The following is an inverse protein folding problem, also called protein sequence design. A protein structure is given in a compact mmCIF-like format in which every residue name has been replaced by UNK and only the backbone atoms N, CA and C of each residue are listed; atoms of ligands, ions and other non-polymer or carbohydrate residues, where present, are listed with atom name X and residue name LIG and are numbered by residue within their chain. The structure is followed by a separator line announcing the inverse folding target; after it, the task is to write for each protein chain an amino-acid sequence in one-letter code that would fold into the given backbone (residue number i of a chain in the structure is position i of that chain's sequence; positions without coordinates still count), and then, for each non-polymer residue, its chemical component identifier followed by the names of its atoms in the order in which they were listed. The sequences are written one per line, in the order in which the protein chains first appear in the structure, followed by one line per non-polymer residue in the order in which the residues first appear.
data_IF_256338135990
#
_entry.id   IF_256338135990
#
_cell.length_a   1.000
_cell.length_b   1.000
_cell.length_c   1.000
_cell.angle_alpha   90.00
_cell.angle_beta   90.00
_cell.angle_gamma   90.00
#
_symmetry.space_group_name_H-M   'P 1'
#
loop_
_entity.id
_entity.type
_entity.pdbx_description
1 polymer ?
#
# COMPACT_ATOMS: atom_id res chain seq x y z
N UNK A 1 26.34 21.24 -27.91
CA UNK A 1 27.10 21.07 -27.03
C UNK A 1 28.33 20.09 -26.96
N UNK A 2 29.12 20.61 -26.61
CA UNK A 2 30.50 20.11 -26.56
C UNK A 2 30.42 19.14 -25.57
N UNK A 3 30.24 17.90 -25.10
CA UNK A 3 30.56 17.31 -24.10
C UNK A 3 31.99 16.84 -24.19
N UNK A 4 33.19 17.27 -22.81
CA UNK A 4 34.07 16.97 -22.29
C UNK A 4 34.86 15.85 -22.57
N UNK A 5 35.62 15.16 -23.13
CA UNK A 5 36.33 13.85 -22.80
C UNK A 5 36.43 13.35 -21.55
N UNK A 6 36.20 14.67 -20.50
CA UNK A 6 36.38 14.13 -19.23
C UNK A 6 35.18 13.77 -18.78
N UNK A 7 33.88 14.07 -18.75
CA UNK A 7 32.31 14.09 -18.66
C UNK A 7 32.33 12.04 -19.29
N UNK A 8 32.83 11.87 -20.00
CA UNK A 8 32.38 10.28 -20.75
C UNK A 8 33.17 9.48 -19.92
N UNK A 9 34.15 9.53 -19.35
CA UNK A 9 35.16 8.85 -18.40
C UNK A 9 34.65 8.74 -17.53
N UNK A 10 34.08 10.32 -16.65
CA UNK A 10 33.28 9.63 -15.51
C UNK A 10 32.44 8.81 -15.65
N UNK A 11 31.05 9.06 -16.08
CA UNK A 11 30.18 7.90 -16.88
C UNK A 11 30.64 6.63 -16.83
N UNK A 12 31.66 6.54 -17.52
CA UNK A 12 31.95 4.89 -17.90
C UNK A 12 33.18 4.49 -16.93
N UNK A 13 33.72 5.51 -15.91
CA UNK A 13 33.65 5.01 -14.00
C UNK A 13 32.84 4.81 -13.54
N UNK A 14 31.96 5.06 -13.92
CA UNK A 14 30.53 5.23 -12.40
C UNK A 14 29.77 3.69 -13.25
N UNK A 15 29.74 3.25 -14.25
CA UNK A 15 28.92 2.17 -15.12
C UNK A 15 30.40 0.84 -14.62
N UNK A 16 31.31 1.06 -14.55
CA UNK A 16 32.11 0.05 -14.46
C UNK A 16 31.88 -0.35 -12.79
N UNK A 17 32.25 0.11 -12.17
CA UNK A 17 31.52 0.26 -10.52
C UNK A 17 30.16 -0.52 -10.39
N UNK A 18 29.18 0.11 -11.26
CA UNK A 18 28.18 -0.51 -10.98
C UNK A 18 27.48 -1.79 -11.30
N UNK A 19 28.41 -2.31 -12.05
CA UNK A 19 28.54 -3.89 -12.72
C UNK A 19 29.30 -4.98 -11.85
N UNK A 20 30.57 -4.14 -11.02
CA UNK A 20 31.47 -4.67 -10.07
C UNK A 20 30.46 -5.09 -8.73
N UNK A 21 29.41 -5.14 -8.51
CA UNK A 21 29.17 -5.04 -7.53
C UNK A 21 27.32 -6.32 -7.23
N UNK A 22 27.61 -6.70 -7.94
CA UNK A 22 26.88 -7.95 -7.47
C UNK A 22 27.66 -9.20 -7.90
N UNK A 23 28.10 -9.77 -6.27
CA UNK A 23 28.89 -10.73 -5.94
C UNK A 23 28.72 -10.88 -4.93
N UNK A 24 27.44 -11.41 -3.94
CA UNK A 24 27.53 -11.62 -3.03
C UNK A 24 26.48 -13.04 -2.97
N UNK A 25 26.87 -14.09 -2.88
CA UNK A 25 26.60 -15.40 -2.79
C UNK A 25 25.49 -15.49 -2.20
N UNK A 26 24.14 -15.36 -2.86
CA UNK A 26 22.84 -16.50 -1.95
C UNK A 26 22.85 -17.64 -1.89
N UNK A 27 23.36 -17.59 -0.31
CA UNK A 27 23.50 -19.10 0.28
C UNK A 27 22.39 -19.74 -0.38
N UNK A 28 22.71 -21.13 -0.80
CA UNK A 28 20.96 -21.47 -1.26
C UNK A 28 19.94 -22.37 -0.08
N UNK A 29 19.50 -21.21 0.50
CA UNK A 29 18.46 -21.94 1.58
C UNK A 29 17.81 -23.35 0.81
N UNK A 30 17.89 -24.36 1.39
CA UNK A 30 17.32 -25.15 1.28
C UNK A 30 15.61 -25.32 0.69
N UNK A 31 15.35 -25.98 -0.28
CA UNK A 31 14.25 -25.76 -0.95
C UNK A 31 13.44 -26.47 0.64
N UNK A 32 12.59 -25.11 0.94
CA UNK A 32 11.41 -25.30 1.99
C UNK A 32 10.32 -26.14 0.99
N UNK A 33 10.25 -27.11 1.00
CA UNK A 33 9.09 -28.08 0.59
C UNK A 33 7.41 -26.81 0.67
N UNK A 34 6.58 -27.21 -0.61
CA UNK A 34 5.73 -26.32 -0.13
C UNK A 34 4.88 -26.42 1.24
N UNK A 35 4.97 -25.58 1.81
CA UNK A 35 3.91 -25.47 3.56
C UNK A 35 2.70 -24.95 2.77
N UNK A 36 1.57 -26.00 2.79
CA UNK A 36 0.46 -25.54 2.38
C UNK A 36 0.37 -24.41 3.62
N UNK A 37 0.57 -23.39 3.27
CA UNK A 37 0.38 -21.96 4.26
C UNK A 37 -1.33 -22.03 3.90
N UNK A 38 -1.90 -22.79 4.37
CA UNK A 38 -3.54 -22.63 4.66
C UNK A 38 -3.85 -21.16 5.39
N UNK A 39 -3.63 -20.10 4.52
CA UNK A 39 -4.09 -18.66 4.87
C UNK A 39 -5.58 -18.49 5.65
N UNK A 40 -5.48 -18.41 6.92
CA UNK A 40 -6.44 -18.39 7.48
C UNK A 40 -7.41 -17.16 7.01
N UNK A 41 -9.03 -17.13 6.69
CA UNK A 41 -9.64 -16.25 5.79
C UNK A 41 -9.13 -14.86 6.63
N UNK A 42 -9.37 -13.61 5.91
CA UNK A 42 -9.16 -12.36 6.62
C UNK A 42 -10.31 -12.16 7.34
N UNK A 43 -10.33 -11.88 8.37
CA UNK A 43 -11.24 -10.97 9.27
C UNK A 43 -12.00 -9.97 8.91
N UNK A 44 -13.51 -9.51 9.62
CA UNK A 44 -14.11 -8.66 8.42
C UNK A 44 -13.63 -7.28 8.77
N UNK A 45 -12.70 -6.71 9.99
CA UNK A 45 -11.67 -6.02 9.79
C UNK A 45 -10.91 -5.84 8.43
N UNK A 46 -10.07 -6.46 8.46
CA UNK A 46 -9.07 -6.98 7.37
C UNK A 46 -9.85 -6.92 5.40
N UNK A 47 -10.96 -7.33 5.61
CA UNK A 47 -11.90 -7.16 4.31
C UNK A 47 -12.06 -6.12 4.63
N UNK A 48 -12.75 -5.19 5.31
CA UNK A 48 -13.20 -4.00 5.17
C UNK A 48 -11.95 -2.79 4.62
N UNK A 49 -10.88 -3.26 5.52
CA UNK A 49 -9.63 -2.18 5.29
C UNK A 49 -9.37 -2.10 3.89
N UNK A 50 -9.00 -3.18 3.15
CA UNK A 50 -8.76 -3.51 1.73
C UNK A 50 -9.65 -2.99 0.79
N UNK A 51 -10.97 -2.88 1.14
CA UNK A 51 -12.35 -1.90 0.41
C UNK A 51 -11.50 -0.43 0.34
N UNK A 52 -11.33 0.01 1.85
CA UNK A 52 -10.99 1.18 2.08
C UNK A 52 -10.18 2.03 1.26
N UNK A 53 -8.75 1.12 1.59
CA UNK A 53 -7.32 1.14 0.51
C UNK A 53 -8.07 1.04 -1.11
N UNK A 54 -8.21 0.47 -1.44
CA UNK A 54 -8.47 0.44 -2.98
C UNK A 54 -9.90 1.65 -3.07
N UNK A 55 -10.66 2.12 -2.15
CA UNK A 55 -11.60 3.00 -2.62
C UNK A 55 -10.50 4.21 -2.54
N UNK A 56 -9.27 4.37 -1.76
CA UNK A 56 -8.77 5.41 -1.38
C UNK A 56 -7.71 5.69 -2.81
N UNK A 57 -7.06 4.51 -2.97
CA UNK A 57 -6.67 4.35 -4.20
C UNK A 57 -7.40 4.96 -5.79
N UNK A 58 -8.21 4.93 -5.53
CA UNK A 58 -9.66 5.05 -6.93
C UNK A 58 -9.66 6.48 -7.14
N UNK A 59 -10.00 6.92 -5.57
CA UNK A 59 -10.60 8.53 -5.58
C UNK A 59 -9.35 9.26 -5.94
N UNK A 60 -7.93 8.52 -5.00
CA UNK A 60 -6.91 9.42 -5.72
C UNK A 60 -6.45 9.63 -7.47
N UNK A 61 -6.77 8.68 -7.47
CA UNK A 61 -6.45 8.64 -8.87
C UNK A 61 -7.34 9.67 -10.03
N UNK A 62 -8.45 9.46 -9.53
CA UNK A 62 -9.48 9.93 -10.06
C UNK A 62 -9.81 11.51 -10.33
N UNK A 63 -9.12 11.71 -8.88
CA UNK A 63 -8.81 13.38 -8.77
C UNK A 63 -7.73 14.19 -9.03
N UNK A 64 -6.71 12.83 -9.65
CA UNK A 64 -5.12 13.21 -10.38
C UNK A 64 -5.42 13.55 -12.06
N UNK A 65 -6.61 12.90 -12.81
CA UNK A 65 -7.69 12.94 -13.84
C UNK A 65 -8.47 13.50 -13.51
N UNK A 66 -9.22 14.17 -13.04
CA UNK A 66 -10.09 14.67 -13.49
C UNK A 66 -11.26 14.01 -13.55
N UNK A 67 -11.74 12.60 -13.50
CA UNK A 67 -12.29 11.55 -13.77
C UNK A 67 -13.06 11.54 -12.40
N UNK A 68 -14.33 11.01 -12.74
CA UNK A 68 -15.65 10.48 -11.51
C UNK A 68 -15.03 9.89 -10.76
N UNK A 69 -15.70 10.70 -9.61
CA UNK A 69 -14.89 9.42 -8.03
C UNK A 69 -15.97 8.21 -7.94
N UNK A 70 -14.95 6.82 -7.45
CA UNK A 70 -15.61 5.89 -7.20
C UNK A 70 -16.70 6.17 -6.37
N UNK A 71 -17.51 4.67 -6.39
CA UNK A 71 -18.84 4.23 -5.80
C UNK A 71 -18.24 4.69 -4.18
N UNK A 72 -19.83 5.11 -3.38
CA UNK A 72 -19.22 5.42 -1.97
C UNK A 72 -18.79 4.06 -1.46
N UNK A 73 -17.70 3.41 -0.17
CA UNK A 73 -17.45 2.71 0.29
C UNK A 73 -18.20 1.71 0.61
N UNK A 74 -18.42 0.46 0.32
CA UNK A 74 -19.43 -0.30 0.96
C UNK A 74 -18.91 -0.72 2.05
N UNK A 75 -19.86 -0.81 3.85
CA UNK A 75 -19.58 -1.40 4.75
C UNK A 75 -18.59 -0.26 5.40
N UNK A 76 -18.38 0.71 4.95
CA UNK A 76 -17.46 2.06 5.00
C UNK A 76 -18.31 2.46 7.32
N UNK A 77 -19.76 2.31 7.25
CA UNK A 77 -20.27 2.25 8.55
C UNK A 77 -19.80 1.51 9.42
N UNK A 78 -19.29 0.31 9.31
CA UNK A 78 -18.93 -0.98 10.08
C UNK A 78 -17.73 -0.88 10.56
N UNK A 79 -16.57 0.42 10.10
CA UNK A 79 -15.41 0.41 10.43
C UNK A 79 -15.03 0.37 12.12
N UNK A 80 -15.98 0.69 12.75
CA UNK A 80 -16.05 1.16 14.20
C UNK A 80 -16.59 -0.48 15.04
N UNK A 81 -17.17 -1.29 14.11
CA UNK A 81 -17.50 -2.44 15.00
C UNK A 81 -17.20 -3.70 14.40
N UNK A 82 -16.48 -3.93 13.16
CA UNK A 82 -15.95 -4.65 12.55
C UNK A 82 -15.00 -5.38 13.69
N UNK A 83 -15.39 -7.07 13.43
CA UNK A 83 -14.00 -7.66 13.95
C UNK A 83 -12.88 -7.82 13.36
N UNK A 84 -11.60 -7.56 14.63
CA UNK A 84 -10.14 -7.76 14.03
C UNK A 84 -9.98 -9.20 14.14
N UNK A 85 -8.75 -9.37 13.24
CA UNK A 85 -7.94 -10.61 13.13
C UNK A 85 -7.88 -11.33 14.99
N UNK A 86 -7.60 -12.61 15.02
CA UNK A 86 -7.82 -13.06 16.34
C UNK A 86 -6.05 -12.66 16.60
N UNK A 87 -5.70 -12.23 17.89
CA UNK A 87 -4.75 -11.52 18.06
C UNK A 87 -4.22 -9.94 17.60
N UNK A 88 -4.74 -9.79 16.94
CA UNK A 88 -4.75 -8.10 16.54
C UNK A 88 -5.00 -7.30 17.90
N UNK A 89 -4.08 -6.48 18.20
CA UNK A 89 -4.41 -5.34 19.15
C UNK A 89 -4.86 -4.50 18.47
N UNK A 90 -6.15 -3.58 18.65
CA UNK A 90 -6.66 -2.56 18.30
C UNK A 90 -6.53 -1.53 19.48
N UNK A 91 -5.82 -0.55 19.22
CA UNK A 91 -6.10 0.44 20.18
C UNK A 91 -7.18 1.18 20.30
N UNK A 92 -8.17 0.81 21.76
CA UNK A 92 -9.42 1.46 21.98
C UNK A 92 -9.10 2.74 22.00
N UNK A 93 -8.55 3.74 22.37
CA UNK A 93 -8.62 5.27 22.18
C UNK A 93 -8.10 5.55 20.53
N UNK A 94 -7.76 5.29 19.99
CA UNK A 94 -6.79 5.83 19.11
C UNK A 94 -7.93 5.24 17.51
N UNK A 95 -7.59 4.01 18.20
CA UNK A 95 -8.84 3.40 16.73
C UNK A 95 -9.96 4.40 16.52
N UNK A 96 -10.91 4.33 17.31
CA UNK A 96 -12.54 4.67 17.50
C UNK A 96 -12.36 6.12 16.93
N UNK A 97 -11.07 6.74 17.23
CA UNK A 97 -11.43 8.31 16.74
C UNK A 97 -10.87 8.37 15.21
N UNK A 98 -9.45 7.48 14.55
CA UNK A 98 -9.42 7.25 13.31
C UNK A 98 -10.91 6.51 12.64
N UNK A 99 -11.90 5.96 13.20
CA UNK A 99 -12.45 5.20 12.55
C UNK A 99 -13.66 6.54 11.93
N UNK A 100 -14.08 7.27 13.34
CA UNK A 100 -14.99 8.30 12.74
C UNK A 100 -14.61 9.44 12.13
N UNK A 101 -13.12 9.80 11.89
CA UNK A 101 -12.85 10.85 11.16
C UNK A 101 -12.62 10.29 9.60
N UNK A 102 -12.29 9.40 9.74
CA UNK A 102 -12.15 8.51 7.94
C UNK A 102 -13.72 8.60 7.74
N UNK A 103 -14.64 8.10 8.30
CA UNK A 103 -16.00 7.97 7.93
C UNK A 103 -16.38 8.96 7.50
N UNK A 104 -16.54 10.54 8.26
CA UNK A 104 -16.54 11.63 7.84
C UNK A 104 -15.90 12.29 7.12
N UNK A 105 -14.64 11.95 6.76
CA UNK A 105 -14.17 12.66 5.40
C UNK A 105 -14.78 11.94 4.09
N UNK A 106 -14.81 10.82 4.14
CA UNK A 106 -15.47 10.03 3.07
C UNK A 106 -17.05 10.70 2.88
N UNK A 107 -17.88 10.70 3.87
CA UNK A 107 -19.16 11.45 3.43
C UNK A 107 -19.05 12.69 3.03
N UNK A 108 -17.87 13.78 3.34
CA UNK A 108 -17.83 14.95 3.11
C UNK A 108 -17.22 15.50 1.54
N UNK A 109 -16.79 14.54 0.92
CA UNK A 109 -15.99 13.89 -0.25
C UNK A 109 -17.12 13.60 -0.97
N UNK A 110 -18.56 12.69 -0.64
CA UNK A 110 -19.51 12.83 -1.85
C UNK A 110 -20.35 14.16 -1.71
N UNK A 111 -20.87 14.74 -0.39
CA UNK A 111 -21.42 15.56 -0.48
C UNK A 111 -20.98 16.68 -1.07
N UNK A 112 -19.55 17.07 -1.32
CA UNK A 112 -19.26 18.12 -2.24
C UNK A 112 -19.50 18.34 -3.04
N UNK A 113 -20.24 19.70 -3.76
CA UNK A 113 -20.79 19.48 -5.07
C UNK A 113 -20.13 19.83 -6.18
#
# INVERSE_FOLDING_TARGET
MRSTPLQVLILIALAVVACAGQTKEHEAERPVGPVDQQLEEPSPLAKLMRVMERHADEVKAGLATGAELPPFPEGIADITTATPTEGMHIDPISYPVFAKDYQAKVQALYDAP
#
